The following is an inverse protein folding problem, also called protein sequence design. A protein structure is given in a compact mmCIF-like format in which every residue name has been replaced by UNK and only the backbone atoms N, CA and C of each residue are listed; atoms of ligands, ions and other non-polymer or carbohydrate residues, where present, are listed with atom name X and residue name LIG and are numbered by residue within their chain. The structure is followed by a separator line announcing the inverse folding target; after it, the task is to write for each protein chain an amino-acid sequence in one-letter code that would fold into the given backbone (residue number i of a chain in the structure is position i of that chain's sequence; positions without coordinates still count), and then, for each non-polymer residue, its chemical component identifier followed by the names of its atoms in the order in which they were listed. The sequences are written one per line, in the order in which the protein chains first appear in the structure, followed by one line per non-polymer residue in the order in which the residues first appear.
data_IF_754258620285
#
_entry.id   IF_754258620285
#
_cell.length_a   1.000
_cell.length_b   1.000
_cell.length_c   1.000
_cell.angle_alpha   90.00
_cell.angle_beta   90.00
_cell.angle_gamma   90.00
#
_symmetry.space_group_name_H-M   'P 1'
#
loop_
_entity.id
_entity.type
_entity.pdbx_description
1 polymer ?
#
# COMPACT_ATOMS: atom_id res chain seq x y z
N UNK A 1 4.84 0.38 25.66
CA UNK A 1 5.85 0.91 24.67
C UNK A 1 4.87 0.95 22.91
N UNK A 2 4.19 2.03 23.14
CA UNK A 2 3.38 1.60 21.65
C UNK A 2 3.87 2.79 20.78
N UNK A 3 3.75 4.18 20.97
CA UNK A 3 3.74 5.54 20.67
C UNK A 3 5.01 5.78 19.85
N UNK A 4 6.06 5.18 19.96
CA UNK A 4 7.14 5.25 19.11
C UNK A 4 7.11 4.69 17.66
N UNK A 5 6.11 3.88 16.99
CA UNK A 5 6.02 3.49 16.38
C UNK A 5 4.83 4.49 15.17
N UNK A 6 3.90 4.90 16.01
CA UNK A 6 3.15 5.96 15.46
C UNK A 6 3.38 6.76 15.21
N UNK A 7 4.74 7.78 15.58
CA UNK A 7 5.32 9.25 15.72
C UNK A 7 5.71 9.18 13.88
N UNK A 8 5.97 8.28 13.31
CA UNK A 8 6.62 8.42 12.17
C UNK A 8 5.85 8.28 10.69
N UNK A 9 4.92 7.83 10.80
CA UNK A 9 3.94 7.27 9.63
C UNK A 9 3.24 8.47 9.16
N UNK A 10 3.00 9.67 9.91
CA UNK A 10 2.79 11.09 8.69
C UNK A 10 3.24 11.32 7.82
N UNK A 11 4.66 11.50 8.33
CA UNK A 11 5.65 12.28 7.39
C UNK A 11 5.94 11.14 6.30
N UNK A 12 6.18 10.12 6.59
CA UNK A 12 6.33 8.96 5.49
C UNK A 12 4.65 9.12 4.16
N UNK A 13 3.75 9.06 5.17
CA UNK A 13 2.58 9.19 4.11
C UNK A 13 2.22 10.43 3.32
N UNK A 14 3.06 11.62 3.48
CA UNK A 14 2.87 12.60 3.09
C UNK A 14 3.97 12.51 1.94
N UNK A 15 5.08 12.08 2.44
CA UNK A 15 6.46 11.98 1.26
C UNK A 15 5.79 11.05 0.14
N UNK A 16 5.24 9.81 0.35
CA UNK A 16 4.69 9.03 -0.99
C UNK A 16 3.61 9.70 -1.60
N UNK A 17 2.81 10.64 -0.82
CA UNK A 17 1.71 11.37 -1.49
C UNK A 17 2.28 12.31 -2.44
N UNK A 18 3.32 12.97 -1.79
CA UNK A 18 3.95 13.79 -3.00
C UNK A 18 4.70 13.16 -4.06
N UNK A 19 5.26 12.15 -4.00
CA UNK A 19 6.39 11.22 -4.85
C UNK A 19 4.77 10.78 -5.75
N UNK A 20 3.71 10.58 -5.33
CA UNK A 20 2.99 9.90 -6.15
C UNK A 20 2.43 11.23 -7.07
N UNK A 21 1.80 12.51 -6.95
CA UNK A 21 1.81 13.67 -7.18
C UNK A 21 3.15 14.19 -8.53
N UNK A 22 4.18 13.59 -7.90
CA UNK A 22 5.49 13.98 -9.09
C UNK A 22 5.11 12.95 -10.41
N UNK A 23 5.26 11.66 -9.69
CA UNK A 23 5.35 10.71 -10.89
C UNK A 23 4.29 10.77 -11.67
N UNK A 24 2.82 11.01 -11.12
CA UNK A 24 1.85 11.04 -12.47
C UNK A 24 1.52 12.28 -13.55
N UNK A 25 2.64 13.43 -12.59
CA UNK A 25 3.03 15.01 -13.61
C UNK A 25 4.08 14.27 -14.77
N UNK A 26 5.02 13.30 -14.02
CA UNK A 26 6.12 13.15 -15.15
C UNK A 26 5.66 11.67 -15.81
N UNK A 27 4.24 11.24 -15.82
CA UNK A 27 3.99 10.20 -16.03
C UNK A 27 4.46 8.67 -15.94
N UNK A 28 5.31 8.59 -14.77
CA UNK A 28 6.15 6.97 -14.71
C UNK A 28 5.28 6.69 -14.00
N UNK A 29 5.03 5.74 -14.68
CA UNK A 29 4.11 4.56 -14.04
C UNK A 29 4.53 3.34 -13.22
N UNK A 30 5.84 3.07 -13.58
CA UNK A 30 6.52 2.51 -12.70
C UNK A 30 6.82 2.96 -11.28
N UNK A 31 6.99 4.06 -11.05
CA UNK A 31 7.17 4.72 -10.26
C UNK A 31 5.73 5.10 -9.01
N UNK A 32 5.06 5.63 -9.82
CA UNK A 32 3.32 5.55 -9.78
C UNK A 32 2.57 4.40 -9.18
N UNK A 33 3.16 3.18 -9.09
CA UNK A 33 2.85 1.60 -8.61
C UNK A 33 3.72 1.65 -7.55
N UNK A 34 5.07 2.30 -7.57
CA UNK A 34 5.88 1.64 -6.13
C UNK A 34 5.63 2.81 -4.84
N UNK A 35 5.15 4.32 -5.09
CA UNK A 35 4.80 5.08 -4.22
C UNK A 35 3.17 4.78 -3.68
N UNK A 36 1.86 3.69 -4.45
CA UNK A 36 1.39 3.06 -4.09
C UNK A 36 1.01 1.92 -3.01
N UNK A 37 1.82 1.11 -3.72
CA UNK A 37 2.86 -0.01 -2.88
C UNK A 37 2.98 0.30 -1.71
N UNK A 38 4.06 0.85 -1.75
CA UNK A 38 4.60 1.17 0.00
C UNK A 38 3.39 2.17 0.79
N UNK A 39 2.55 3.20 -0.11
CA UNK A 39 1.32 3.37 0.86
C UNK A 39 0.43 2.49 2.13
N UNK A 40 0.31 1.22 0.83
CA UNK A 40 -0.55 0.11 1.25
C UNK A 40 0.16 -0.22 2.16
N UNK A 41 1.23 -1.03 2.43
CA UNK A 41 2.37 -1.36 3.23
C UNK A 41 2.35 -0.59 4.69
N UNK A 42 2.18 0.65 4.21
CA UNK A 42 2.46 1.74 5.06
C UNK A 42 0.50 1.69 6.03
N UNK A 43 -0.25 2.04 5.27
CA UNK A 43 -1.81 1.11 6.02
C UNK A 43 -1.62 0.02 6.29
N UNK A 44 -1.33 -0.97 5.96
CA UNK A 44 -1.07 -2.15 6.31
C UNK A 44 -0.66 -2.34 7.77
N UNK A 45 0.51 -1.47 8.11
CA UNK A 45 1.38 -1.50 9.14
C UNK A 45 0.33 -0.84 10.42
N UNK A 46 -0.33 0.53 9.81
CA UNK A 46 -1.21 1.18 11.23
C UNK A 46 -2.78 0.30 11.51
N UNK A 47 -2.75 -0.76 10.82
CA UNK A 47 -4.17 -1.17 10.84
C UNK A 47 -5.55 -0.85 10.17
N UNK A 48 -4.62 -0.03 9.16
CA UNK A 48 -6.16 0.56 8.22
C UNK A 48 -6.27 -0.45 6.78
N UNK A 49 -6.41 -1.60 7.06
CA UNK A 49 -6.59 -2.89 5.66
C UNK A 49 -7.43 -2.74 4.65
N UNK A 50 -8.66 -1.52 4.70
CA UNK A 50 -9.20 -1.63 3.90
C UNK A 50 -8.70 0.05 2.29
N UNK A 51 -7.65 1.48 3.43
CA UNK A 51 -7.20 1.79 2.72
C UNK A 51 -5.44 0.92 1.96
N UNK A 52 -5.39 0.54 2.75
CA UNK A 52 -4.10 -0.80 2.46
C UNK A 52 -4.25 -1.63 0.97
N UNK A 53 -5.82 -2.17 0.99
CA UNK A 53 -6.11 -3.12 0.03
C UNK A 53 -6.16 -2.10 -1.01
N UNK A 54 -7.29 -0.81 -1.20
CA UNK A 54 -7.04 0.17 -2.33
C UNK A 54 -5.63 0.60 -2.93
N UNK A 55 -4.90 0.54 -2.02
CA UNK A 55 -3.37 0.88 -2.51
C UNK A 55 -2.74 0.21 -3.32
N UNK A 56 -2.56 -1.25 -2.24
CA UNK A 56 -2.19 -2.22 -3.46
C UNK A 56 -2.82 -3.14 -4.83
N UNK A 57 -4.22 -3.11 -4.74
CA UNK A 57 -4.71 -2.97 -5.50
C UNK A 57 -4.41 -2.12 -7.15
N UNK A 58 -4.58 -0.86 -6.60
CA UNK A 58 -3.65 0.14 -7.70
C UNK A 58 -2.40 -0.27 -8.53
N UNK A 59 -1.56 -0.50 -7.26
CA UNK A 59 -0.20 -1.14 -7.18
C UNK A 59 -0.07 -2.31 -8.29
N UNK A 60 -0.75 -2.85 -8.38
CA UNK A 60 -1.09 -4.34 -9.00
C UNK A 60 -1.31 -4.07 -10.06
N UNK A 61 -2.43 -3.66 -10.19
CA UNK A 61 -3.02 -2.92 -11.86
C UNK A 61 -1.83 -2.28 -12.56
N UNK A 62 -1.14 -1.24 -12.22
CA UNK A 62 -0.16 -0.82 -12.61
C UNK A 62 1.04 -1.50 -13.39
N UNK A 63 2.07 -2.61 -12.09
CA UNK A 63 2.74 -3.57 -12.44
C UNK A 63 2.55 -4.28 -12.72
N UNK A 64 1.19 -4.85 -12.94
CA UNK A 64 0.65 -6.42 -14.03
C UNK A 64 0.98 -5.42 -15.79
N UNK A 65 0.06 -4.43 -15.34
CA UNK A 65 0.91 -3.48 -17.48
C UNK A 65 1.78 -3.59 -17.70
N UNK A 66 2.65 -3.37 -16.52
CA UNK A 66 4.10 -2.57 -17.35
C UNK A 66 4.86 -4.25 -17.41
N UNK A 67 4.67 -5.72 -16.32
CA UNK A 67 5.26 -6.45 -16.47
C UNK A 67 6.70 -6.43 -15.42
N UNK A 68 6.07 -5.72 -14.52
CA UNK A 68 6.98 -5.42 -13.67
C UNK A 68 7.53 -6.58 -12.49
N UNK A 69 8.70 -7.05 -12.02
CA UNK A 69 8.95 -7.57 -11.05
C UNK A 69 8.50 -7.32 -9.60
N UNK A 70 7.84 -6.19 -9.36
CA UNK A 70 7.76 -6.08 -8.09
C UNK A 70 5.90 -6.63 -8.07
N UNK A 71 5.66 -7.17 -9.41
CA UNK A 71 3.68 -7.49 -9.00
C UNK A 71 3.59 -9.00 -7.99
N UNK A 72 4.68 -9.58 -8.07
CA UNK A 72 4.65 -10.48 -6.85
C UNK A 72 4.55 -10.22 -5.57
N UNK A 73 5.39 -8.71 -5.14
CA UNK A 73 5.59 -8.34 -3.80
C UNK A 73 3.83 -7.68 -3.64
N UNK A 74 3.78 -6.78 -4.44
CA UNK A 74 2.33 -6.47 -3.97
C UNK A 74 1.36 -7.02 -3.82
N UNK A 75 1.22 -8.50 -4.75
CA UNK A 75 0.04 -9.71 -4.68
C UNK A 75 0.32 -10.17 -3.29
N UNK A 76 1.44 -10.67 -2.53
CA UNK A 76 1.39 -11.29 -1.53
C UNK A 76 1.08 -10.36 -0.67
N UNK A 77 1.53 -8.93 -0.68
CA UNK A 77 0.91 -8.11 0.73
C UNK A 77 -0.81 -7.79 0.31
N UNK A 78 -1.22 -7.84 -0.72
CA UNK A 78 -2.71 -8.03 -1.39
C UNK A 78 -3.42 -9.01 -0.42
N UNK A 79 -2.59 -10.55 -0.65
CA UNK A 79 -3.53 -11.15 0.03
C UNK A 79 -3.33 -11.49 1.55
N UNK A 80 -1.83 -10.73 1.88
CA UNK A 80 -2.02 -10.82 3.23
C UNK A 80 -2.93 -10.11 4.05
N UNK A 81 -3.66 -8.91 3.09
CA UNK A 81 -4.10 -7.21 4.03
C UNK A 81 -5.52 -8.31 3.80
N UNK A 82 -5.88 -9.19 3.10
CA UNK A 82 -7.33 -9.75 2.41
C UNK A 82 -7.49 -10.85 3.68
N UNK A 83 -6.97 -11.31 4.32
CA UNK A 83 -6.54 -12.65 4.91
C UNK A 83 -6.81 -11.91 6.26
N UNK A 84 -6.28 -10.97 6.66
CA UNK A 84 -6.22 -10.14 7.87
C UNK A 84 -7.82 -9.34 8.23
N UNK A 85 -8.33 -8.90 6.86
CA UNK A 85 -9.71 -8.86 6.80
C UNK A 85 -11.53 -9.50 7.22
N UNK A 86 -10.94 -10.58 6.35
CA UNK A 86 -11.68 -11.84 6.63
C UNK A 86 -11.50 -12.32 8.31
N UNK A 87 -10.37 -12.68 9.01
CA UNK A 87 -9.72 -12.83 9.88
C UNK A 87 -10.54 -12.26 11.12
N UNK A 88 -10.36 -10.54 10.71
CA UNK A 88 -10.78 -9.56 12.12
C UNK A 88 -12.53 -9.42 11.85
N UNK A 89 -12.79 -9.96 10.44
CA UNK A 89 -14.45 -10.35 11.16
C UNK A 89 -14.90 -11.47 11.70
N UNK A 90 -14.08 -12.79 11.52
CA UNK A 90 -14.55 -13.46 12.50
C UNK A 90 -14.65 -13.38 14.04
N UNK A 91 -14.23 -12.34 14.56
CA UNK A 91 -13.99 -12.29 15.95
C UNK A 91 -15.01 -11.93 16.54
N UNK A 92 -16.36 -11.36 15.51
CA UNK A 92 -17.42 -10.41 16.19
C UNK A 92 -18.88 -11.25 16.09
N UNK A 93 -18.61 -12.33 15.83
CA UNK A 93 -19.75 -13.43 15.85
C UNK A 93 -20.21 -14.03 17.12
#
# INVERSE_FOLDING_TARGET
ILAQLQGRYPEAENLYKDSLAIQRKLGNQDGIASSLGQMGLLAEAQGNLAEAEQFLVQALEIFQKLGAPDTATVHRALERVRRKKDDGGATQA
#
